data_IF_964221982569
#
_entry.id   IF_964221982569
#
_cell.length_a   1.000
_cell.length_b   1.000
_cell.length_c   1.000
_cell.angle_alpha   90.00
_cell.angle_beta   90.00
_cell.angle_gamma   90.00
#
_symmetry.space_group_name_H-M   'P 1'
#
loop_
_entity.id
_entity.type
_entity.pdbx_description
1 polymer ?
#
# COMPACT_ATOMS: atom_id res chain seq x y z
N UNK A 1 -30.55 -30.14 11.46
CA UNK A 1 -30.11 -29.61 9.76
C UNK A 1 -29.34 -27.81 10.32
N UNK A 2 -28.19 -27.91 11.24
CA UNK A 2 -27.48 -26.76 11.57
C UNK A 2 -26.63 -26.82 10.95
N UNK A 3 -25.80 -28.24 10.33
CA UNK A 3 -24.61 -28.13 10.14
C UNK A 3 -23.87 -27.88 8.23
N UNK A 4 -25.09 -27.62 7.73
CA UNK A 4 -25.12 -27.25 6.12
C UNK A 4 -24.39 -25.72 5.41
N UNK A 5 -24.99 -24.57 6.62
CA UNK A 5 -25.04 -23.12 6.12
C UNK A 5 -23.37 -23.15 6.61
N UNK A 6 -22.37 -23.51 7.26
CA UNK A 6 -21.04 -23.42 7.74
C UNK A 6 -19.45 -23.35 6.53
N UNK A 7 -20.38 -24.34 5.99
CA UNK A 7 -19.70 -24.76 4.75
C UNK A 7 -19.29 -23.83 3.62
N UNK A 8 -20.26 -23.22 3.60
CA UNK A 8 -20.48 -22.28 2.33
C UNK A 8 -20.03 -21.24 2.62
N UNK A 9 -19.64 -20.66 3.48
CA UNK A 9 -18.99 -19.45 3.85
C UNK A 9 -17.38 -19.56 3.62
N UNK A 10 -16.87 -20.72 4.42
CA UNK A 10 -15.37 -21.09 3.76
C UNK A 10 -15.33 -20.92 2.16
N UNK A 11 -16.05 -21.25 1.17
CA UNK A 11 -15.27 -21.16 -0.18
C UNK A 11 -15.81 -19.76 -0.52
N UNK A 12 -16.26 -19.19 -0.17
CA UNK A 12 -16.50 -17.53 -1.14
C UNK A 12 -15.27 -16.86 -0.52
N UNK A 13 -14.69 -17.36 0.82
CA UNK A 13 -13.49 -16.51 1.40
C UNK A 13 -12.26 -16.96 0.86
N UNK A 14 -12.41 -18.54 -0.04
CA UNK A 14 -11.01 -18.77 -0.70
C UNK A 14 -11.26 -18.40 -2.41
N UNK A 15 -12.17 -17.94 -2.93
CA UNK A 15 -12.40 -17.55 -4.01
C UNK A 15 -11.84 -16.13 -4.36
N UNK A 16 -12.37 -15.11 -3.14
CA UNK A 16 -11.40 -14.04 -2.56
C UNK A 16 -10.31 -14.03 -2.44
N UNK A 17 -9.94 -15.18 -1.44
CA UNK A 17 -7.86 -14.90 -1.16
C UNK A 17 -7.76 -15.22 -2.80
N UNK A 18 -7.80 -16.44 -3.65
CA UNK A 18 -7.35 -16.44 -4.73
C UNK A 18 -7.59 -15.53 -6.07
N UNK A 19 -8.77 -14.80 -6.18
CA UNK A 19 -8.83 -13.51 -6.77
C UNK A 19 -7.62 -12.74 -6.36
N UNK A 20 -7.53 -12.03 -4.83
CA UNK A 20 -6.84 -11.28 -4.92
C UNK A 20 -4.80 -11.84 -5.28
N UNK A 21 -4.85 -13.11 -4.75
CA UNK A 21 -3.28 -13.35 -5.27
C UNK A 21 -3.30 -13.58 -6.62
N UNK A 22 -4.32 -13.86 -7.45
CA UNK A 22 -3.81 -13.68 -8.79
C UNK A 22 -3.80 -12.23 -9.76
N UNK A 23 -4.13 -11.69 -8.53
CA UNK A 23 -4.15 -9.65 -9.51
C UNK A 23 -3.23 -9.21 -8.55
N UNK A 24 -2.22 -9.85 -7.35
CA UNK A 24 -1.30 -9.53 -7.33
C UNK A 24 -0.55 -10.05 -8.11
N UNK A 25 -0.17 -11.21 -8.70
CA UNK A 25 0.53 -12.09 -9.55
C UNK A 25 0.67 -11.15 -10.88
N UNK A 26 -0.58 -10.62 -11.28
CA UNK A 26 -0.35 -9.97 -12.64
C UNK A 26 -0.18 -8.50 -12.55
N UNK A 27 0.27 -7.77 -11.46
CA UNK A 27 0.73 -6.19 -11.00
C UNK A 27 1.97 -6.83 -11.11
N UNK A 28 2.66 -8.01 -10.47
CA UNK A 28 3.89 -7.87 -10.64
C UNK A 28 4.67 -8.27 -12.03
N UNK A 29 3.63 -9.13 -12.76
CA UNK A 29 3.94 -9.28 -14.51
C UNK A 29 4.35 -7.97 -15.16
N UNK A 30 3.33 -6.84 -15.05
CA UNK A 30 3.14 -5.78 -15.30
C UNK A 30 4.40 -4.88 -14.79
N UNK A 31 4.90 -4.63 -13.76
CA UNK A 31 6.39 -3.84 -13.06
C UNK A 31 7.43 -4.53 -13.86
N UNK A 32 7.01 -6.03 -13.82
CA UNK A 32 8.23 -6.92 -15.03
C UNK A 32 8.27 -6.30 -16.04
N UNK A 33 7.44 -6.05 -16.97
CA UNK A 33 7.44 -5.66 -18.20
C UNK A 33 8.44 -4.37 -18.56
N UNK A 34 7.58 -3.10 -17.74
CA UNK A 34 8.31 -1.51 -17.89
C UNK A 34 9.65 -1.90 -17.42
N UNK A 35 10.18 -2.41 -16.03
CA UNK A 35 11.39 -2.46 -15.59
C UNK A 35 11.87 -2.91 -16.76
N UNK A 36 11.84 -3.99 -17.49
CA UNK A 36 12.73 -4.73 -18.57
C UNK A 36 12.40 -3.59 -19.97
N UNK A 37 11.36 -2.68 -19.88
CA UNK A 37 11.70 -1.83 -21.32
C UNK A 37 12.71 -0.86 -21.25
N UNK A 38 12.41 -0.09 -20.23
CA UNK A 38 13.17 1.22 -19.20
C UNK A 38 14.69 0.71 -19.68
N UNK A 39 15.19 -0.24 -18.89
CA UNK A 39 16.38 -1.08 -18.88
C UNK A 39 16.75 -1.29 -20.00
N UNK A 40 15.93 -2.00 -21.16
CA UNK A 40 16.38 -2.20 -22.35
C UNK A 40 16.62 -1.08 -22.97
N UNK A 41 15.99 0.20 -23.01
CA UNK A 41 16.25 1.83 -23.72
C UNK A 41 17.41 1.94 -22.81
N UNK A 42 17.67 2.39 -21.83
CA UNK A 42 18.94 2.82 -21.27
C UNK A 42 20.52 2.19 -21.76
N UNK A 43 20.12 0.46 -21.85
CA UNK A 43 21.21 -0.66 -22.65
C UNK A 43 21.63 -0.04 -23.75
N UNK A 44 20.46 -0.01 -24.70
CA UNK A 44 20.53 0.46 -26.05
C UNK A 44 21.43 1.71 -25.89
N UNK A 45 20.91 2.83 -25.35
CA UNK A 45 21.48 4.36 -25.15
C UNK A 45 22.96 4.07 -25.00
N UNK A 46 23.52 3.31 -24.21
CA UNK A 46 24.59 3.23 -23.30
C UNK A 46 25.18 2.60 -24.55
N UNK A 47 25.03 1.49 -24.73
CA UNK A 47 25.86 -0.01 -26.22
C UNK A 47 26.64 1.40 -27.27
N UNK A 48 25.82 2.11 -27.72
CA UNK A 48 26.23 2.97 -29.09
C UNK A 48 27.90 3.45 -28.32
N UNK A 49 27.56 4.58 -27.68
CA UNK A 49 28.76 5.16 -26.79
C UNK A 49 29.70 4.63 -26.86
N UNK A 50 29.35 3.60 -25.64
CA UNK A 50 30.92 2.65 -24.78
C UNK A 50 31.43 1.52 -26.14
N UNK A 51 30.25 1.48 -27.02
CA UNK A 51 30.93 0.75 -28.19
C UNK A 51 32.04 1.77 -29.04
N UNK A 52 31.48 3.14 -29.28
CA UNK A 52 32.39 3.72 -30.04
C UNK A 52 33.36 4.06 -29.50
N UNK A 53 33.74 4.50 -28.29
CA UNK A 53 35.03 4.60 -27.26
C UNK A 53 35.68 3.72 -27.20
N UNK A 54 35.16 2.29 -27.12
CA UNK A 54 35.75 0.65 -26.97
C UNK A 54 36.91 1.05 -28.39
N UNK A 55 35.73 1.09 -29.71
CA UNK A 55 36.64 0.96 -30.90
C UNK A 55 37.80 1.98 -30.97
N UNK A 56 37.35 3.46 -30.21
CA UNK A 56 38.22 4.40 -30.59
C UNK A 56 39.75 3.62 -29.48
N UNK A 57 39.86 3.23 -28.69
CA UNK A 57 40.61 2.93 -27.68
C UNK A 57 41.86 2.10 -28.34
N UNK A 58 40.62 0.80 -28.72
CA UNK A 58 41.55 -0.36 -29.79
C UNK A 58 42.34 0.01 -30.56
N UNK A 59 41.58 1.27 -31.90
CA UNK A 59 42.58 1.24 -32.47
C UNK A 59 43.76 2.06 -32.45
N UNK A 60 43.72 3.68 -31.59
CA UNK A 60 44.33 4.30 -31.86
C UNK A 60 45.75 3.79 -30.09
N UNK A 61 45.35 2.70 -29.36
CA UNK A 61 46.94 2.29 -28.27
C UNK A 61 46.82 1.15 -28.35
N UNK A 62 48.10 0.62 -29.31
CA UNK A 62 48.25 -0.71 -29.26
C UNK A 62 49.16 -1.42 -28.45
N UNK A 63 49.40 -0.23 -26.69
CA UNK A 63 49.62 -0.90 -25.65
C UNK A 63 48.45 -1.67 -24.40
N UNK A 64 47.36 -1.03 -25.31
CA UNK A 64 46.24 -1.32 -24.75
C UNK A 64 45.93 -3.04 -24.92
N UNK A 65 46.18 -3.03 -26.29
CA UNK A 65 45.81 -4.72 -26.59
C UNK A 65 46.59 -5.62 -26.10
N UNK A 66 48.50 -5.44 -26.22
CA UNK A 66 49.48 -6.06 -25.79
C UNK A 66 48.93 -6.55 -23.73
N UNK A 67 47.97 -5.43 -23.55
CA UNK A 67 48.28 -5.89 -22.25
C UNK A 67 46.78 -6.35 -21.51
N UNK A 68 45.52 -6.38 -22.73
CA UNK A 68 44.38 -7.11 -22.23
C UNK A 68 44.09 -8.15 -23.26
N UNK A 69 43.81 -9.18 -22.82
CA UNK A 69 43.05 -10.72 -22.83
C UNK A 69 41.46 -10.19 -23.56
N UNK A 70 41.19 -10.96 -24.32
CA UNK A 70 39.94 -11.41 -25.32
C UNK A 70 38.93 -11.34 -24.31
N UNK A 71 38.72 -11.96 -23.39
CA UNK A 71 38.17 -11.72 -21.97
C UNK A 71 37.92 -10.64 -21.46
N UNK A 72 38.72 -9.62 -21.32
CA UNK A 72 38.68 -8.45 -20.67
C UNK A 72 38.28 -7.25 -21.19
N UNK A 73 38.56 -7.93 -22.66
CA UNK A 73 38.19 -6.92 -23.72
C UNK A 73 36.46 -6.93 -24.21
N UNK A 74 35.87 -8.35 -24.11
CA UNK A 74 34.44 -8.16 -24.10
C UNK A 74 33.80 -8.17 -22.95
N UNK A 75 34.38 -7.89 -21.56
CA UNK A 75 33.81 -7.36 -20.73
C UNK A 75 34.24 -5.71 -20.48
N UNK A 76 34.84 -5.30 -21.35
CA UNK A 76 34.98 -3.89 -21.31
C UNK A 76 34.02 -3.19 -22.52
N UNK A 77 33.50 -4.21 -23.38
CA UNK A 77 32.42 -3.64 -24.56
C UNK A 77 30.73 -3.97 -23.50
N UNK A 78 30.49 -5.36 -22.74
CA UNK A 78 29.51 -5.50 -22.14
C UNK A 78 29.04 -5.06 -21.28
N UNK A 79 29.69 -5.01 -20.08
CA UNK A 79 29.32 -4.14 -18.50
C UNK A 79 29.01 -2.78 -18.64
N UNK A 80 29.33 -1.72 -19.84
CA UNK A 80 28.50 -0.30 -19.46
C UNK A 80 27.02 -0.55 -19.94
N UNK A 81 26.78 -1.20 -20.82
CA UNK A 81 25.09 -1.56 -21.43
C UNK A 81 24.51 -2.20 -20.50
N UNK A 82 25.03 -3.35 -19.64
CA UNK A 82 24.50 -4.12 -18.97
C UNK A 82 24.15 -3.17 -17.42
N UNK A 83 25.37 -2.56 -17.38
CA UNK A 83 24.83 -1.83 -16.14
C UNK A 83 23.85 -0.96 -15.86
N UNK A 84 24.13 -0.31 -17.53
CA UNK A 84 22.77 0.99 -17.27
C UNK A 84 21.88 0.32 -17.22
N UNK A 85 21.56 -1.08 -17.61
CA UNK A 85 19.63 -2.10 -18.40
C UNK A 85 19.78 -1.82 -16.67
N UNK A 86 20.43 -2.36 -15.55
CA UNK A 86 20.20 -3.06 -14.33
C UNK A 86 20.24 -1.34 -13.56
N UNK A 87 20.51 -0.11 -14.09
CA UNK A 87 20.34 1.18 -13.05
C UNK A 87 19.03 1.49 -13.97
N UNK A 88 18.41 1.63 -14.92
CA UNK A 88 17.28 1.87 -15.24
C UNK A 88 15.98 1.05 -15.01
N UNK A 89 16.25 -0.30 -14.91
CA UNK A 89 15.45 -0.95 -14.47
C UNK A 89 14.97 -0.60 -13.36
N UNK A 90 15.97 -0.68 -12.44
CA UNK A 90 15.08 -0.43 -11.05
C UNK A 90 14.75 1.03 -11.15
N UNK A 91 15.98 2.22 -11.36
CA UNK A 91 14.70 3.37 -11.50
C UNK A 91 13.01 3.30 -12.04
N UNK A 92 12.90 2.75 -12.99
CA UNK A 92 11.76 2.56 -13.51
C UNK A 92 10.54 1.52 -12.22
N UNK A 93 11.75 0.85 -11.61
CA UNK A 93 10.82 -0.38 -10.88
C UNK A 93 10.38 0.77 -9.70
N UNK A 94 11.03 1.73 -9.03
CA UNK A 94 10.91 2.63 -7.89
C UNK A 94 9.84 3.84 -8.36
N UNK A 95 10.26 4.35 -9.94
CA UNK A 95 9.19 5.37 -10.32
C UNK A 95 7.77 4.41 -10.08
N UNK A 96 7.59 3.18 -10.38
CA UNK A 96 6.46 2.47 -10.22
C UNK A 96 5.88 2.73 -8.85
N UNK A 97 7.21 2.61 -7.95
CA UNK A 97 6.42 2.30 -6.16
C UNK A 97 5.74 3.76 -6.05
N UNK A 98 6.24 4.70 -6.36
CA UNK A 98 6.00 6.17 -6.18
C UNK A 98 4.86 5.97 -6.59
N UNK A 99 4.01 5.61 -8.25
CA UNK A 99 3.23 5.60 -8.70
C UNK A 99 1.80 4.41 -7.66
N UNK A 100 2.32 3.50 -7.10
CA UNK A 100 1.73 2.61 -6.55
C UNK A 100 1.32 3.28 -4.87
N UNK A 101 2.33 4.24 -4.83
CA UNK A 101 1.36 4.82 -3.42
C UNK A 101 0.44 6.20 -3.77
N UNK A 102 0.55 6.27 -4.67
CA UNK A 102 -0.91 6.99 -5.24
C UNK A 102 -2.19 6.23 -5.66
N UNK A 103 -1.75 5.05 -6.53
CA UNK A 103 -2.89 4.56 -6.38
C UNK A 103 -3.32 3.60 -4.61
N UNK A 104 -2.78 3.62 -4.00
CA UNK A 104 -2.99 3.06 -2.33
C UNK A 104 -3.60 4.35 -1.81
N UNK A 105 -3.33 5.51 -2.40
CA UNK A 105 -4.83 6.76 -2.00
C UNK A 105 -5.90 6.63 -2.84
N UNK A 106 -6.15 6.41 -4.15
CA UNK A 106 -6.98 6.14 -4.51
C UNK A 106 -7.56 4.48 -4.35
N UNK A 107 -7.02 3.99 -3.85
CA UNK A 107 -7.65 2.75 -3.03
C UNK A 107 -8.38 2.62 -1.70
N UNK A 108 -7.99 3.44 -1.09
CA UNK A 108 -8.35 4.23 -0.05
C UNK A 108 -9.82 5.08 -0.02
N UNK A 109 -9.67 5.34 -1.20
CA UNK A 109 -10.85 6.17 -1.11
C UNK A 109 -12.06 5.63 -1.93
N UNK A 110 -11.62 5.01 -2.34
CA UNK A 110 -12.28 3.35 -3.13
C UNK A 110 -13.06 2.70 -1.99
N UNK A 111 -12.13 2.45 -1.18
CA UNK A 111 -12.50 1.60 0.32
C UNK A 111 -13.56 2.55 1.16
N UNK A 112 -13.33 4.00 0.79
CA UNK A 112 -14.39 4.63 1.62
C UNK A 112 -14.91 4.67 1.04
N UNK A 113 -15.79 5.15 -0.57
CA UNK A 113 -16.73 4.84 -1.16
C UNK A 113 -17.71 3.74 -0.56
N UNK A 114 -17.26 2.54 -0.90
CA UNK A 114 -17.44 1.27 0.00
C UNK A 114 -18.27 1.13 0.81
N UNK A 115 -17.47 1.69 2.05
CA UNK A 115 -18.03 1.73 3.48
C UNK A 115 -19.14 2.98 3.01
N UNK A 116 -19.06 3.96 2.73
CA UNK A 116 -20.27 5.00 2.78
C UNK A 116 -21.65 4.51 2.16
N UNK A 117 -21.23 3.02 0.78
CA UNK A 117 -22.24 3.04 0.13
C UNK A 117 -23.26 1.51 0.99
N UNK A 118 -22.59 0.89 1.50
CA UNK A 118 -22.86 0.13 2.56
C UNK A 118 -23.86 0.35 3.74
N UNK A 119 -23.34 1.82 4.43
CA UNK A 119 -23.65 2.75 5.10
C UNK A 119 -24.84 3.29 4.89
N UNK A 120 -25.10 3.61 4.08
CA UNK A 120 -26.57 4.65 2.66
C UNK A 120 -27.35 3.12 2.65
N UNK A 121 -27.21 1.70 2.57
CA UNK A 121 -27.77 0.72 2.15
C UNK A 121 -28.15 0.38 3.43
N UNK A 122 -28.03 0.64 4.93
CA UNK A 122 -27.90 -0.10 6.11
C UNK A 122 -28.97 1.43 6.58
N UNK A 123 -28.86 2.45 6.14
CA UNK A 123 -30.11 3.26 6.67
C UNK A 123 -31.25 3.36 5.81
N UNK A 124 -31.34 3.14 4.11
CA UNK A 124 -32.68 2.40 3.58
C UNK A 124 -33.24 1.68 4.22
N UNK A 125 -32.13 0.39 4.25
CA UNK A 125 -33.12 -0.72 4.79
C UNK A 125 -33.81 -0.44 6.34
N UNK A 126 -33.45 0.34 6.81
CA UNK A 126 -33.55 1.09 8.68
C UNK A 126 -35.19 2.09 8.10
N UNK A 127 -34.91 2.10 7.04
CA UNK A 127 -36.20 3.81 6.37
C UNK A 127 -37.21 2.76 6.09
N UNK A 128 -37.32 1.92 5.80
CA UNK A 128 -38.27 0.94 4.66
C UNK A 128 -38.73 -0.25 5.79
N UNK A 129 -38.90 0.72 7.14
CA UNK A 129 -39.39 -0.23 7.96
C UNK A 129 -41.09 -0.89 7.73
N UNK A 130 -41.01 -2.04 7.86
CA UNK A 130 -42.38 -2.52 8.28
C UNK A 130 -42.78 -3.97 7.79
N UNK A 131 -42.06 -4.79 7.05
CA UNK A 131 -42.10 -6.50 6.80
C UNK A 131 -41.31 -6.98 7.61
N UNK A 132 -41.91 -7.73 8.40
CA UNK A 132 -41.36 -8.58 9.32
C UNK A 132 -40.70 -9.90 9.40
N UNK A 133 -41.26 -10.62 7.97
CA UNK A 133 -40.37 -11.86 7.91
C UNK A 133 -39.40 -11.79 6.76
N UNK A 134 -39.20 -10.33 6.28
CA UNK A 134 -38.01 -10.80 5.17
C UNK A 134 -36.73 -10.01 5.77
N UNK A 135 -36.85 -9.34 7.16
CA UNK A 135 -35.35 -9.44 7.60
C UNK A 135 -34.45 -10.17 8.33
N UNK A 136 -34.60 -11.50 8.64
CA UNK A 136 -33.97 -12.24 9.04
C UNK A 136 -32.86 -12.50 7.81
N UNK A 137 -33.21 -12.99 6.70
CA UNK A 137 -32.59 -13.18 5.61
C UNK A 137 -31.41 -11.83 5.13
N UNK A 138 -31.55 -10.70 5.11
CA UNK A 138 -30.90 -9.50 4.95
C UNK A 138 -30.41 -9.01 5.76
N UNK A 139 -30.35 -9.28 7.26
CA UNK A 139 -29.35 -9.53 8.30
C UNK A 139 -28.04 -10.23 8.27
N UNK A 140 -28.50 -11.46 7.60
CA UNK A 140 -27.60 -12.49 7.70
C UNK A 140 -26.39 -11.65 6.34
N UNK A 141 -26.74 -10.71 5.44
CA UNK A 141 -26.15 -10.41 4.15
C UNK A 141 -24.94 -9.76 3.98
N UNK A 142 -25.75 -8.44 5.35
CA UNK A 142 -25.05 -7.85 6.21
C UNK A 142 -23.97 -7.79 6.79
N UNK A 143 -23.89 -8.84 8.13
CA UNK A 143 -22.66 -9.72 8.53
C UNK A 143 -21.74 -9.82 7.37
N UNK A 144 -21.64 -10.43 6.45
CA UNK A 144 -21.14 -11.42 5.83
C UNK A 144 -20.07 -10.00 4.82
N UNK A 145 -20.92 -8.83 4.77
CA UNK A 145 -19.90 -8.02 3.76
C UNK A 145 -19.46 -6.84 4.90
N UNK A 146 -19.47 -7.18 6.29
CA UNK A 146 -18.77 -6.19 7.58
C UNK A 146 -17.53 -7.18 7.34
N UNK A 147 -17.74 -8.46 7.39
CA UNK A 147 -16.46 -9.53 7.66
C UNK A 147 -16.02 -8.93 6.80
N UNK A 148 -16.05 -9.14 5.41
CA UNK A 148 -15.08 -8.93 4.44
C UNK A 148 -14.69 -7.65 4.24
N UNK A 149 -15.23 -6.88 4.57
CA UNK A 149 -14.44 -5.84 4.25
C UNK A 149 -13.73 -5.32 5.86
N UNK A 150 -13.88 -6.25 6.29
CA UNK A 150 -12.86 -6.35 7.80
C UNK A 150 -11.37 -7.07 6.91
N UNK A 151 -11.80 -7.98 6.84
CA UNK A 151 -10.58 -8.91 6.31
C UNK A 151 -9.76 -8.33 5.39
N UNK A 152 -10.23 -7.88 4.57
CA UNK A 152 -9.94 -7.01 3.40
C UNK A 152 -8.83 -5.89 4.09
N UNK A 153 -9.56 -5.44 4.97
CA UNK A 153 -8.85 -4.17 6.30
C UNK A 153 -7.42 -5.11 6.89
N UNK A 154 -7.88 -6.10 7.39
CA UNK A 154 -7.03 -7.13 8.13
C UNK A 154 -5.70 -7.71 7.00
N UNK A 155 -5.75 -7.53 5.46
CA UNK A 155 -5.12 -7.94 4.70
C UNK A 155 -4.02 -6.80 3.98
N UNK A 156 -4.85 -5.63 4.07
CA UNK A 156 -4.04 -4.45 3.96
C UNK A 156 -3.35 -3.72 4.78
N UNK A 157 -3.81 -3.85 6.22
CA UNK A 157 -2.87 -3.66 7.40
C UNK A 157 -1.93 -4.57 8.12
N UNK A 158 -2.32 -6.19 7.74
CA UNK A 158 -1.38 -6.76 8.00
C UNK A 158 -0.06 -7.15 7.19
N UNK A 159 0.42 -6.08 7.08
CA UNK A 159 1.94 -6.25 6.75
C UNK A 159 2.78 -6.89 8.16
N UNK A 160 3.42 -7.46 8.17
CA UNK A 160 4.25 -7.68 9.04
C UNK A 160 4.73 -6.54 9.68
N UNK A 161 4.22 -6.14 10.95
CA UNK A 161 4.97 -4.88 11.60
C UNK A 161 5.75 -4.97 12.93
N UNK A 162 6.59 -5.87 13.13
CA UNK A 162 7.16 -5.87 14.14
C UNK A 162 7.28 -4.32 14.88
N UNK A 163 6.55 -4.51 15.97
CA UNK A 163 6.55 -3.43 17.35
C UNK A 163 7.85 -3.68 17.69
N UNK A 164 8.95 -2.77 18.02
CA UNK A 164 9.88 -3.34 19.09
C UNK A 164 9.24 -2.35 20.30
N UNK A 165 9.61 -2.45 21.65
CA UNK A 165 8.80 -1.86 22.63
C UNK A 165 10.30 -1.56 22.96
N UNK A 166 10.19 0.13 23.06
CA UNK A 166 11.68 1.09 23.46
C UNK A 166 11.96 0.76 24.71
N UNK A 167 12.88 0.06 24.67
CA UNK A 167 13.19 -0.32 26.12
C UNK A 167 13.40 0.98 27.27
N UNK A 168 13.46 1.63 27.27
CA UNK A 168 13.20 3.48 27.35
C UNK A 168 12.26 4.01 28.59
N UNK A 169 11.16 3.37 27.77
CA UNK A 169 9.85 3.79 28.25
C UNK A 169 9.12 3.07 29.94
N UNK A 170 10.43 2.15 30.15
CA UNK A 170 10.13 1.88 31.28
C UNK A 170 10.25 2.84 32.90
N UNK A 171 10.59 3.98 32.37
CA UNK A 171 10.42 4.70 33.74
C UNK A 171 10.34 6.50 33.59
N UNK A 172 9.90 6.70 32.47
CA UNK A 172 9.71 8.35 32.36
C UNK A 172 8.47 8.39 32.10
N UNK A 173 7.44 8.35 32.94
CA UNK A 173 5.94 9.58 32.32
C UNK A 173 6.16 10.61 32.82
N UNK A 174 6.72 11.83 32.24
CA UNK A 174 6.66 13.23 32.01
C UNK A 174 6.80 13.59 30.76
N UNK A 175 6.02 13.91 30.28
CA UNK A 175 5.53 15.31 28.91
C UNK A 175 6.75 15.98 28.21
N UNK A 176 6.49 15.63 27.16
CA UNK A 176 7.18 17.04 25.94
C UNK A 176 8.31 16.44 25.24
N UNK A 177 8.04 16.34 23.88
CA UNK A 177 8.87 16.04 22.88
C UNK A 177 9.54 15.12 22.18
N UNK A 178 9.20 14.16 21.91
CA UNK A 178 9.51 12.42 22.74
C UNK A 178 10.20 12.09 21.11
N UNK A 179 11.26 12.58 20.62
CA UNK A 179 12.27 12.04 19.58
C UNK A 179 12.75 11.46 19.45
N UNK A 180 12.09 10.27 19.56
CA UNK A 180 13.40 8.73 19.63
C UNK A 180 13.53 7.83 18.27
N UNK A 181 14.36 8.72 17.88
CA UNK A 181 15.50 7.93 16.60
C UNK A 181 15.26 6.33 17.28
N UNK A 182 14.98 5.81 16.24
CA UNK A 182 15.29 3.96 16.13
C UNK A 182 16.68 3.95 16.43
N UNK A 183 17.04 2.88 17.33
CA UNK A 183 18.52 2.46 17.18
C UNK A 183 19.46 2.07 16.12
N UNK A 184 20.22 2.85 15.67
CA UNK A 184 20.74 3.05 14.78
C UNK A 184 21.09 1.19 13.44
N UNK A 185 21.08 0.38 14.27
CA UNK A 185 21.23 -1.06 13.62
C UNK A 185 19.88 -1.41 13.30
N UNK A 186 18.78 -0.86 13.56
CA UNK A 186 17.19 -0.91 13.13
C UNK A 186 16.94 0.11 12.27
N UNK A 187 17.52 1.31 11.93
CA UNK A 187 17.64 2.06 11.09
C UNK A 187 18.91 1.69 10.09
N UNK A 188 19.63 1.28 9.99
CA UNK A 188 20.40 0.08 8.67
C UNK A 188 19.56 -0.83 8.22
N UNK A 189 18.91 -1.60 8.88
CA UNK A 189 18.35 -2.79 8.85
C UNK A 189 17.33 -2.37 7.67
N UNK A 190 16.43 -1.13 8.31
CA UNK A 190 15.31 -0.87 7.13
C UNK A 190 15.91 -0.42 5.88
N UNK A 191 16.92 0.60 5.98
CA UNK A 191 17.56 0.79 4.86
C UNK A 191 18.10 0.11 3.79
N UNK A 192 19.05 -1.00 4.24
CA UNK A 192 19.11 -2.45 3.62
C UNK A 192 17.91 -3.07 3.05
N UNK A 193 17.18 -2.96 3.65
CA UNK A 193 15.63 -3.63 3.19
C UNK A 193 15.04 -3.13 2.01
N UNK A 194 15.01 -1.71 2.29
CA UNK A 194 14.45 -0.96 1.05
C UNK A 194 15.31 -0.37 0.08
N UNK A 195 16.57 -0.86 0.08
CA UNK A 195 17.47 -0.35 -0.73
C UNK A 195 18.78 -1.12 -0.96
N UNK A 196 18.63 -2.15 -1.30
CA UNK A 196 19.70 -3.31 -0.96
C UNK A 196 20.70 -2.73 -2.52
N UNK A 197 20.22 -2.35 -3.39
CA UNK A 197 21.25 -2.19 -4.47
C UNK A 197 22.32 -0.58 -3.97
N UNK A 198 21.60 0.26 -3.60
CA UNK A 198 22.62 1.75 -2.67
C UNK A 198 23.56 0.86 -1.95
N UNK A 199 22.96 -0.28 -0.64
CA UNK A 199 23.96 -0.51 -0.34
C UNK A 199 25.29 -1.38 -0.94
N UNK A 200 24.41 -2.19 -1.67
CA UNK A 200 25.59 -2.99 -2.96
C UNK A 200 26.63 -2.10 -3.42
N UNK A 201 26.09 -1.15 -3.47
CA UNK A 201 27.28 -0.01 -4.21
C UNK A 201 27.72 0.60 -3.58
N UNK A 202 27.22 1.29 -2.13
CA UNK A 202 28.12 2.12 -1.24
C UNK A 202 28.97 1.12 -0.64
N UNK A 203 28.71 0.01 -0.22
CA UNK A 203 29.79 -0.59 0.52
C UNK A 203 30.56 -1.86 -0.56
N UNK A 204 30.00 -2.23 -1.60
CA UNK A 204 30.67 -3.38 -2.27
C UNK A 204 31.86 -2.42 -3.29
N UNK A 205 31.85 -1.40 -3.51
CA UNK A 205 32.83 -1.04 -4.21
C UNK A 205 34.01 -0.34 -3.14
N UNK A 206 33.76 -0.02 -2.10
CA UNK A 206 34.64 0.20 -1.37
C UNK A 206 35.85 -1.19 -1.04
N UNK A 207 35.04 -2.02 -0.93
CA UNK A 207 34.85 -3.55 -0.63
C UNK A 207 36.11 -3.99 -1.43
N UNK A 208 35.87 -3.84 -2.82
CA UNK A 208 36.31 -4.60 -3.79
C UNK A 208 37.76 -3.47 -4.07
N UNK A 209 37.50 -2.32 -4.07
CA UNK A 209 38.71 -0.92 -4.15
C UNK A 209 39.71 -1.83 -2.74
N UNK A 210 39.24 -1.92 -1.75
CA UNK A 210 40.06 -2.20 -0.84
C UNK A 210 40.85 -3.87 -1.00
N UNK A 211 40.71 -4.66 -1.83
CA UNK A 211 40.80 -6.00 -2.43
C UNK A 211 41.93 -5.84 -3.08
N UNK A 212 41.56 -5.03 -3.71
CA UNK A 212 42.55 -4.45 -4.99
C UNK A 212 44.11 -3.90 -4.56
N UNK A 213 43.90 -2.53 -3.65
CA UNK A 213 44.64 -2.15 -3.26
C UNK A 213 45.70 -2.98 -2.51
N UNK A 214 44.96 -3.91 -1.21
CA UNK A 214 45.85 -5.29 -0.83
C UNK A 214 46.82 -5.89 -1.55
N UNK A 215 45.93 -6.84 -2.88
CA UNK A 215 46.95 -6.81 -3.96
C UNK A 215 47.79 -6.29 -4.32
N UNK A 216 47.71 -5.31 -4.62
CA UNK A 216 48.71 -4.25 -5.97
C UNK A 216 49.89 -4.09 -4.53
N UNK A 217 50.18 -4.22 -2.81
CA UNK A 217 51.39 -4.16 -2.19
C UNK A 217 51.96 -5.15 -2.41
N UNK A 218 51.82 -6.37 -3.39
CA UNK A 218 52.84 -7.68 -3.39
C UNK A 218 53.49 -7.22 -4.64
N UNK A 219 54.86 -6.66 -4.45
CA UNK A 219 55.51 -6.05 -5.52
C UNK A 219 56.61 -7.50 -6.05
N UNK A 220 56.13 -8.74 -5.65
CA UNK A 220 57.08 -9.89 -6.27
C UNK A 220 56.43 -10.84 -7.69
N UNK A 221 55.07 -10.31 -7.13
CA UNK A 221 53.91 -11.47 -8.78
C UNK A 221 54.01 -10.72 -9.98
N UNK A 222 54.56 -11.58 -10.63
CA UNK A 222 54.05 -10.57 -12.50
C UNK A 222 52.81 -10.71 -12.36
N UNK A 223 52.54 -9.11 -12.97
CA UNK A 223 51.33 -8.37 -12.53
C UNK A 223 49.71 -9.12 -13.90
N UNK A 224 50.18 -9.78 -14.35
CA UNK A 224 49.29 -10.78 -15.28
C UNK A 224 48.48 -11.69 -14.50
N UNK A 225 49.06 -12.35 -13.59
CA UNK A 225 48.89 -13.40 -12.56
C UNK A 225 48.04 -12.36 -11.23
N UNK A 226 48.38 -11.24 -11.16
CA UNK A 226 48.09 -10.69 -9.60
C UNK A 226 46.24 -10.07 -10.63
N UNK A 227 46.31 -9.59 -11.75
CA UNK A 227 44.53 -8.96 -12.45
C UNK A 227 43.90 -10.41 -12.34
N UNK A 228 44.30 -11.67 -13.00
CA UNK A 228 43.56 -13.10 -12.93
C UNK A 228 42.72 -13.51 -11.68
N UNK A 229 43.67 -12.89 -10.64
CA UNK A 229 43.04 -13.60 -9.30
C UNK A 229 42.27 -12.42 -9.03
N UNK A 230 42.60 -11.18 -8.81
CA UNK A 230 41.87 -10.29 -8.27
C UNK A 230 40.52 -9.96 -9.11
N UNK A 231 40.32 -10.38 -10.40
CA UNK A 231 38.92 -10.63 -10.88
C UNK A 231 38.06 -11.64 -10.55
N UNK A 232 38.28 -12.75 -10.04
CA UNK A 232 38.07 -13.73 -9.68
C UNK A 232 37.34 -13.80 -8.23
N UNK A 233 38.33 -13.22 -7.46
CA UNK A 233 38.18 -12.62 -5.95
C UNK A 233 36.72 -11.77 -6.26
N UNK A 234 37.31 -10.75 -6.81
CA UNK A 234 36.30 -9.61 -7.00
C UNK A 234 34.65 -9.93 -7.69
N UNK A 235 34.42 -11.08 -8.68
CA UNK A 235 33.39 -11.45 -8.79
C UNK A 235 32.86 -12.40 -7.63
N UNK A 236 33.74 -13.18 -7.02
CA UNK A 236 33.32 -13.91 -6.11
C UNK A 236 32.69 -12.98 -4.91
N UNK A 237 33.34 -11.94 -4.66
CA UNK A 237 33.33 -11.12 -3.01
C UNK A 237 31.63 -10.51 -3.90
N UNK A 238 31.40 -10.30 -4.76
CA UNK A 238 30.20 -9.10 -5.23
C UNK A 238 29.29 -10.12 -5.14
N UNK A 239 28.86 -12.05 -5.95
CA UNK A 239 28.33 -13.13 -5.49
C UNK A 239 28.10 -13.08 -4.19
N UNK A 240 28.76 -13.39 -3.55
CA UNK A 240 28.88 -13.54 -1.55
C UNK A 240 27.95 -12.19 -0.97
N UNK A 241 28.21 -11.34 -1.71
CA UNK A 241 27.52 -10.05 -0.78
C UNK A 241 26.03 -9.63 -1.25
N UNK A 242 25.46 -10.12 -2.87
CA UNK A 242 24.55 -10.20 -3.45
C UNK A 242 23.67 -11.42 -2.88
N UNK A 243 24.18 -12.59 -2.58
CA UNK A 243 23.30 -13.46 -1.76
C UNK A 243 23.20 -13.52 -0.65
N UNK A 244 24.19 -12.61 0.41
CA UNK A 244 23.48 -11.96 1.67
C UNK A 244 22.52 -10.80 1.70
N UNK A 245 22.73 -10.03 0.52
CA UNK A 245 21.40 -9.15 0.76
C UNK A 245 20.59 -9.75 0.19
N UNK A 246 20.57 -10.95 -0.35
CA UNK A 246 18.75 -11.53 -0.70
C UNK A 246 18.65 -12.40 0.64
N UNK A 247 19.27 -12.84 0.97
CA UNK A 247 19.22 -13.36 2.29
C UNK A 247 18.55 -12.78 2.95
N UNK A 248 19.22 -11.64 3.41
CA UNK A 248 18.50 -10.71 4.53
C UNK A 248 17.21 -10.14 3.83
N UNK A 249 16.99 -9.50 2.86
CA UNK A 249 16.02 -8.94 2.03
C UNK A 249 14.48 -10.54 2.21
N UNK A 250 14.85 -11.37 2.13
CA UNK A 250 13.88 -12.67 2.51
C UNK A 250 13.47 -12.39 4.18
N UNK A 251 14.54 -12.46 4.83
CA UNK A 251 14.17 -12.48 6.15
C UNK A 251 13.86 -11.70 6.86
N UNK A 252 14.22 -10.05 6.13
CA UNK A 252 12.91 -9.04 6.19
C UNK A 252 12.17 -8.90 5.89
N UNK A 253 11.45 -9.31 4.61
CA UNK A 253 10.08 -10.05 3.80
C UNK A 253 9.41 -10.69 4.93
N UNK A 254 9.51 -11.52 5.50
CA UNK A 254 9.45 -12.79 6.44
C UNK A 254 8.75 -11.97 8.15
N UNK A 255 9.73 -11.27 8.43
CA UNK A 255 10.05 -11.11 9.81
C UNK A 255 9.38 -9.70 10.30
N UNK A 256 9.20 -8.79 9.25
CA UNK A 256 8.75 -7.31 9.14
C UNK A 256 9.51 -6.78 9.02
N UNK A 257 9.20 -4.95 8.77
CA UNK A 257 10.07 -3.82 9.17
C UNK A 257 9.88 -3.51 10.44
N UNK A 258 11.34 -3.12 11.01
CA UNK A 258 11.07 -2.57 12.24
C UNK A 258 9.96 -1.29 12.08
N UNK A 259 9.03 -0.96 13.27
CA UNK A 259 8.87 0.11 12.99
C UNK A 259 8.87 0.35 14.69
N UNK A 260 9.28 1.92 15.05
CA UNK A 260 8.82 2.36 16.47
C UNK A 260 7.55 2.46 16.66
N UNK A 261 7.30 2.71 17.88
CA UNK A 261 5.73 2.78 18.79
C UNK A 261 5.24 4.00 18.27
N UNK A 262 6.22 4.84 17.98
CA UNK A 262 5.73 6.47 17.40
C UNK A 262 5.31 6.32 16.43
N UNK A 263 6.09 5.86 15.31
CA UNK A 263 5.41 5.87 14.30
C UNK A 263 4.18 5.01 13.98
N UNK A 264 4.14 3.95 14.38
CA UNK A 264 3.22 2.98 14.83
C UNK A 264 2.17 3.61 15.19
N UNK A 265 1.87 4.76 16.57
CA UNK A 265 1.56 5.35 16.69
C UNK A 265 0.90 6.37 16.16
N UNK A 266 1.58 7.01 15.46
CA UNK A 266 1.26 8.54 14.59
C UNK A 266 0.57 7.42 13.42
N UNK A 267 0.70 6.13 12.66
CA UNK A 267 0.42 5.30 12.08
C UNK A 267 -1.04 5.21 12.34
N UNK A 268 -1.47 4.77 13.63
CA UNK A 268 -2.93 4.34 14.42
C UNK A 268 -3.83 5.79 14.56
N UNK A 269 -2.59 6.88 14.90
CA UNK A 269 -3.75 8.33 14.92
C UNK A 269 -3.64 8.47 13.25
N UNK A 270 -3.38 8.75 12.16
CA UNK A 270 -3.74 8.53 11.16
C UNK A 270 -4.79 8.21 10.75
N UNK A 271 -4.76 6.37 10.67
CA UNK A 271 -5.93 5.86 10.80
C UNK A 271 -7.07 6.43 11.68
N UNK A 272 -6.81 7.06 12.49
CA UNK A 272 -8.12 7.21 13.74
C UNK A 272 -8.47 8.16 12.72
N UNK A 273 -7.87 9.66 12.73
CA UNK A 273 -8.18 11.05 11.85
C UNK A 273 -9.07 10.71 10.67
N UNK A 274 -8.87 9.50 9.68
CA UNK A 274 -8.94 9.10 8.87
C UNK A 274 -10.89 8.61 9.35
N UNK A 275 -10.32 7.66 10.21
CA UNK A 275 -11.61 7.23 10.78
C UNK A 275 -13.05 8.71 11.11
N UNK A 276 -12.12 9.28 11.80
CA UNK A 276 -13.29 10.35 12.48
C UNK A 276 -13.63 11.23 11.61
N UNK A 277 -12.94 11.11 10.43
CA UNK A 277 -13.26 12.35 9.16
C UNK A 277 -14.68 11.71 8.21
N UNK A 278 -14.35 10.71 8.39
CA UNK A 278 -15.18 9.33 7.91
C UNK A 278 -16.62 9.37 8.93
N UNK A 279 -16.24 9.21 10.06
CA UNK A 279 -17.40 9.58 10.77
C UNK A 279 -18.71 11.40 10.87
N UNK A 280 -17.98 12.05 10.90
CA UNK A 280 -17.87 13.14 10.87
C UNK A 280 -18.87 13.42 9.39
N UNK A 281 -18.01 13.31 8.25
CA UNK A 281 -19.16 13.01 6.75
C UNK A 281 -20.18 12.45 7.33
N UNK A 282 -20.65 11.62 7.91
CA UNK A 282 -21.88 10.42 8.07
C UNK A 282 -22.34 11.17 8.90
N UNK A 283 -21.91 12.06 10.08
CA UNK A 283 -23.12 12.63 10.56
C UNK A 283 -23.81 13.63 10.04
N UNK A 284 -22.15 15.17 8.97
CA UNK A 284 -23.57 15.70 8.19
C UNK A 284 -24.26 15.57 7.42
N UNK A 285 -24.02 14.19 6.98
CA UNK A 285 -25.17 13.59 5.56
C UNK A 285 -26.53 13.08 6.54
N UNK A 286 -26.43 13.18 7.92
CA UNK A 286 -28.02 12.51 8.65
C UNK A 286 -28.53 13.69 9.34
N UNK A 287 -27.95 15.05 9.07
CA UNK A 287 -28.31 15.62 10.00
C UNK A 287 -29.68 16.57 8.45
N UNK A 288 -29.27 16.40 7.42
CA UNK A 288 -30.26 17.34 6.29
C UNK A 288 -31.28 16.27 5.98
N UNK A 289 -31.08 15.04 6.30
CA UNK A 289 -32.02 13.81 6.31
C UNK A 289 -32.70 13.76 7.61
N UNK A 290 -32.80 14.09 8.39
CA UNK A 290 -33.38 14.37 9.60
C UNK A 290 -34.10 16.00 9.49
N UNK A 291 -33.34 16.91 9.05
CA UNK A 291 -34.09 18.33 8.36
C UNK A 291 -34.88 18.00 7.74
N UNK A 292 -34.94 16.89 6.41
CA UNK A 292 -36.01 16.41 5.65
C UNK A 292 -37.25 15.88 5.92
N UNK A 293 -36.91 14.89 7.14
CA UNK A 293 -37.65 14.18 7.86
C UNK A 293 -38.99 14.81 8.52
N UNK A 294 -37.96 16.04 9.32
CA UNK A 294 -38.77 17.06 10.12
C UNK A 294 -39.96 18.04 8.84
N UNK A 295 -39.57 18.48 8.03
CA UNK A 295 -40.17 18.87 7.16
C UNK A 295 -41.29 18.11 6.35
N UNK A 296 -41.22 16.93 6.34
CA UNK A 296 -42.65 16.08 5.73
C UNK A 296 -43.42 15.62 6.73
N UNK A 297 -43.03 15.61 8.22
CA UNK A 297 -43.74 15.99 8.68
C UNK A 297 -44.62 17.21 9.02
N UNK A 298 -43.73 18.68 9.01
CA UNK A 298 -44.62 19.29 8.93
C UNK A 298 -45.54 19.66 7.62
N UNK A 299 -45.36 18.79 6.54
CA UNK A 299 -46.15 18.76 5.24
C UNK A 299 -47.07 17.85 4.85
N UNK A 300 -47.16 16.89 6.49
CA UNK A 300 -47.98 15.66 6.40
C UNK A 300 -49.22 16.58 7.47
N UNK A 301 -49.00 17.34 8.44
CA UNK A 301 -49.21 17.98 9.20
C UNK A 301 -50.29 19.31 8.26
N UNK A 302 -50.06 19.73 7.72
CA UNK A 302 -50.20 20.77 6.25
C UNK A 302 -51.23 19.95 5.52
N UNK A 303 -51.49 18.96 4.84
CA UNK A 303 -52.34 18.32 4.29
C UNK A 303 -53.61 17.62 5.13
N UNK A 304 -53.91 17.79 6.47
CA UNK A 304 -54.70 18.05 7.24
C UNK A 304 -55.68 19.59 7.18
N UNK A 305 -54.86 20.71 6.65
CA UNK A 305 -55.55 21.72 6.38
C UNK A 305 -55.97 22.11 4.93
N UNK A 306 -55.97 20.95 3.95
CA UNK A 306 -56.64 20.88 2.67
C UNK A 306 -57.94 20.58 2.80
N UNK A 307 -58.53 20.98 2.50
CA UNK A 307 -60.60 20.03 2.56
C UNK A 307 -60.89 19.26 1.23
N UNK A 308 -61.61 18.85 1.19
CA UNK A 308 -61.68 17.56 0.34
C UNK A 308 -61.37 17.90 -1.01
N UNK A 309 -62.25 18.90 -1.15
CA UNK A 309 -61.92 19.99 -2.29
C UNK A 309 -61.09 20.54 -3.13
N UNK A 310 -59.66 20.25 -2.14
CA UNK A 310 -58.52 20.71 -2.35
C UNK A 310 -58.40 22.19 -2.48
N UNK A 311 -59.01 22.83 -1.42
CA UNK A 311 -58.96 24.43 -1.28
C UNK A 311 -58.30 24.60 0.30
N UNK A 312 -57.72 25.23 0.53
CA UNK A 312 -57.06 25.34 1.91
C UNK A 312 -58.20 26.20 2.64
N UNK A 313 -58.60 24.70 3.75
CA UNK A 313 -59.01 25.44 4.61
C UNK A 313 -59.44 26.84 5.19
N UNK A 314 -60.60 27.64 5.40
CA UNK A 314 -60.52 28.88 5.97
C UNK A 314 -60.40 28.84 7.69
N UNK A 315 -59.92 29.32 8.20
CA UNK A 315 -59.93 29.32 10.02
C UNK A 315 -60.87 29.21 10.50
N UNK A 316 -62.04 29.42 10.11
CA UNK A 316 -63.67 28.99 10.82
C UNK A 316 -64.04 27.56 10.86
N UNK A 317 -63.94 26.60 9.07
CA UNK A 317 -64.04 25.70 9.50
C UNK A 317 -62.87 24.76 10.18
N UNK A 318 -61.89 25.30 10.34
CA UNK A 318 -60.67 24.49 10.96
C UNK A 318 -61.15 24.12 12.24
N UNK A 319 -61.95 25.62 12.81
CA UNK A 319 -62.26 25.49 14.46
C UNK A 319 -63.64 24.57 14.51
N UNK A 320 -64.72 24.27 13.45
CA UNK A 320 -65.96 23.68 13.34
C UNK A 320 -65.22 22.18 13.34
N UNK A 321 -64.20 22.00 12.63
CA UNK A 321 -63.47 20.53 12.43
C UNK A 321 -63.19 20.29 13.82
N UNK A 322 -62.30 20.88 14.63
CA UNK A 322 -61.88 20.87 16.08
C UNK A 322 -62.83 20.47 17.09
N UNK A 323 -64.27 21.57 16.96
CA UNK A 323 -64.84 21.15 18.13
C UNK A 323 -65.92 19.76 17.83
N UNK A 324 -65.47 19.36 16.62
CA UNK A 324 -66.69 17.51 16.12
C UNK A 324 -65.76 16.56 16.62
N UNK A 325 -64.26 17.06 16.61
CA UNK A 325 -63.50 15.92 16.84
C UNK A 325 -63.21 15.74 18.77
N UNK A 326 -63.83 16.82 19.44
CA UNK A 326 -63.40 16.70 20.88
C UNK A 326 -64.56 15.88 21.19
N UNK A 327 -65.86 16.28 20.86
CA UNK A 327 -67.28 15.45 21.34
C UNK A 327 -67.02 13.85 20.21
N UNK A 328 -66.28 13.22 19.45
CA UNK A 328 -66.41 11.78 19.40
C UNK A 328 -65.71 11.23 20.53
N UNK A 329 -64.37 12.25 21.13
CA UNK A 329 -63.14 11.20 22.05
C UNK A 329 -63.91 10.94 23.23
N UNK A 330 -64.73 12.25 23.78
CA UNK A 330 -65.49 12.53 25.01
C UNK A 330 -66.42 11.20 25.22
N UNK A 331 -66.93 10.11 24.29
CA UNK A 331 -67.54 9.14 24.56
C UNK A 331 -67.29 7.86 24.89
N UNK A 332 -65.93 7.97 24.29
CA UNK A 332 -65.15 5.98 24.97
C UNK A 332 -64.39 6.49 25.94
N UNK A 333 -64.98 7.43 27.29
CA UNK A 333 -64.65 6.64 28.40
C UNK A 333 -65.79 5.85 29.34
#
# INVERSE_FOLDING_TARGET
>A
MSSQTQTQGTNETREVLLSAAEASRLKHEESGKVGMYEGGMAAMATAIPSSMAFFYVYKNNPKFLSRTNVSSRTALFVTPPLFAFFLASELGVIGMADKKLAEKETTVKTVMWAENVTDSLEKAAKATGNDVDTSKEKKTDLGRRRTQISELYKMSVGRNLRIIPDPAQRGSSSAGTVGYSLPLRHQMANFIADNPFKVLVGVGMPVVGYVFTSQASKKHLQFQQMIMHTRVIGQFTVVVFLLSLMGFKDYMDRNGRFITEYEAASEVTAIEMTREKLRERLKKRKTPMALAEGKISTIEENKNFIGEDGRPLTVQEIMESREKYIHIVGHSE
#
